data_IF_229225319169
#
_entry.id   IF_229225319169
#
_cell.length_a   1.000
_cell.length_b   1.000
_cell.length_c   1.000
_cell.angle_alpha   90.00
_cell.angle_beta   90.00
_cell.angle_gamma   90.00
#
_symmetry.space_group_name_H-M   'P 1'
#
loop_
_entity.id
_entity.type
_entity.pdbx_description
1 polymer ?
#
# COMPACT_ATOMS: atom_id res chain seq x y z
N UNK A 1 11.17 -8.98 -10.90
CA UNK A 1 10.79 -7.71 -10.09
C UNK A 1 10.28 -6.50 -10.33
N UNK A 2 8.88 -6.17 -9.97
CA UNK A 2 8.25 -5.02 -10.34
C UNK A 2 7.84 -4.23 -8.46
N UNK A 3 7.73 -3.54 -9.00
CA UNK A 3 7.13 -2.15 -7.75
C UNK A 3 5.95 -1.43 -7.83
N UNK A 4 4.72 -2.13 -6.89
CA UNK A 4 3.80 -0.97 -7.21
C UNK A 4 4.15 0.23 -5.91
N UNK A 5 3.33 1.47 -6.52
CA UNK A 5 3.21 2.30 -5.52
C UNK A 5 2.16 3.14 -5.60
N UNK A 6 1.57 3.02 -4.77
CA UNK A 6 -0.07 4.15 -4.26
C UNK A 6 -0.28 5.34 -3.56
N UNK A 7 -0.46 5.92 -3.89
CA UNK A 7 -0.85 7.32 -3.38
C UNK A 7 -2.16 7.85 -2.59
N UNK A 8 -2.01 8.52 -1.52
CA UNK A 8 -3.05 8.85 -0.94
C UNK A 8 -2.99 9.95 0.55
N UNK A 9 -3.46 10.77 0.47
CA UNK A 9 -4.10 11.27 1.95
C UNK A 9 -4.68 11.83 2.69
N UNK A 10 -4.24 12.02 3.72
CA UNK A 10 -5.48 11.95 4.54
C UNK A 10 -5.04 13.56 5.39
N UNK A 11 -6.21 13.97 6.49
CA UNK A 11 -6.17 15.12 7.35
C UNK A 11 -4.78 14.61 7.91
N UNK A 12 -4.72 15.81 8.85
CA UNK A 12 -3.38 15.44 9.84
C UNK A 12 -3.72 14.94 10.69
N UNK A 13 -4.62 15.08 11.24
CA UNK A 13 -5.00 14.56 12.58
C UNK A 13 -5.27 13.20 12.43
N UNK A 14 -6.07 12.64 11.51
CA UNK A 14 -6.53 11.27 11.04
C UNK A 14 -4.63 9.99 10.92
N UNK A 15 -4.07 11.03 10.56
CA UNK A 15 -2.75 10.07 10.15
C UNK A 15 -1.79 8.89 10.99
N UNK A 16 -2.06 8.78 12.18
CA UNK A 16 -1.74 7.65 13.03
C UNK A 16 -2.83 6.97 12.67
N UNK A 17 -4.02 6.97 13.20
CA UNK A 17 -5.31 5.72 12.71
C UNK A 17 -5.50 5.43 11.40
N UNK A 18 -4.77 6.13 10.24
CA UNK A 18 -4.91 5.49 9.09
C UNK A 18 -3.77 4.81 8.66
N UNK A 19 -2.42 5.29 9.10
CA UNK A 19 -1.41 4.54 9.25
C UNK A 19 -1.28 2.92 9.55
N UNK A 20 -2.38 2.74 10.81
CA UNK A 20 -2.39 1.69 11.63
C UNK A 20 -3.58 0.85 11.32
N UNK A 21 -4.49 1.06 10.12
CA UNK A 21 -5.31 0.80 9.35
C UNK A 21 -4.59 -0.10 8.25
N UNK A 22 -3.78 0.94 8.04
CA UNK A 22 -2.92 0.28 6.64
C UNK A 22 -1.72 -0.79 6.87
N UNK A 23 -1.21 -0.47 8.16
CA UNK A 23 -0.22 -1.69 8.51
C UNK A 23 -0.70 -3.14 8.57
N UNK A 24 -2.27 -2.96 9.99
CA UNK A 24 -2.91 -4.07 10.41
C UNK A 24 -3.74 -4.83 9.01
N UNK A 25 -4.41 -3.94 8.01
CA UNK A 25 -5.24 -4.48 6.67
C UNK A 25 -3.63 -4.36 5.41
N UNK A 26 -3.56 -3.42 5.08
CA UNK A 26 -3.02 -3.55 3.16
C UNK A 26 -1.64 -4.50 3.34
N UNK A 27 -0.56 -4.30 4.50
CA UNK A 27 1.06 -4.11 4.44
C UNK A 27 0.44 -5.76 4.98
N UNK A 28 -0.41 -6.65 5.59
CA UNK A 28 -0.79 -7.37 6.08
C UNK A 28 -0.79 -8.60 4.69
N UNK A 29 -1.73 -7.96 4.16
CA UNK A 29 -2.74 -8.42 3.10
C UNK A 29 -1.24 -9.08 1.87
N UNK A 30 -0.39 -7.93 2.13
CA UNK A 30 0.88 -7.82 0.93
C UNK A 30 2.09 -8.88 0.86
N UNK A 31 1.88 -8.80 2.40
CA UNK A 31 2.74 -9.76 3.15
C UNK A 31 2.66 -11.10 3.16
N UNK A 32 1.47 -11.10 3.35
CA UNK A 32 0.85 -12.66 3.15
C UNK A 32 0.35 -13.27 1.97
N UNK A 33 0.82 -12.78 0.70
CA UNK A 33 0.42 -13.47 -0.73
C UNK A 33 2.22 -13.45 -1.38
N UNK A 34 2.21 -15.08 -2.13
CA UNK A 34 3.32 -15.27 -2.64
C UNK A 34 3.48 -14.22 -3.26
N UNK A 35 5.19 -14.31 -3.91
CA UNK A 35 5.56 -13.98 -4.98
C UNK A 35 5.78 -12.13 -4.54
N UNK A 36 5.24 -11.62 -3.14
CA UNK A 36 5.46 -10.24 -2.77
C UNK A 36 6.99 -10.46 -1.87
N UNK A 37 7.82 -9.49 -2.22
CA UNK A 37 9.51 -9.44 -1.92
C UNK A 37 9.66 -8.44 -0.74
N UNK A 38 8.29 -7.66 0.12
CA UNK A 38 8.27 -6.40 0.48
C UNK A 38 7.01 -5.81 0.40
N UNK A 39 6.83 -4.87 1.26
CA UNK A 39 5.19 -3.95 1.74
C UNK A 39 6.02 -2.85 2.64
N UNK A 40 6.04 -1.44 2.28
CA UNK A 40 6.02 -0.07 3.25
C UNK A 40 5.19 0.71 3.30
N UNK A 41 4.92 1.05 4.32
CA UNK A 41 3.78 2.14 3.87
C UNK A 41 4.57 3.36 4.61
N UNK A 42 4.80 4.59 3.95
CA UNK A 42 5.54 5.76 4.15
C UNK A 42 4.68 7.00 4.30
N UNK A 43 4.80 8.24 5.42
CA UNK A 43 4.20 9.12 5.32
C UNK A 43 5.03 10.42 4.92
N UNK A 44 4.35 11.15 4.74
CA UNK A 44 5.47 12.67 5.19
C UNK A 44 4.37 13.75 5.29
N UNK A 45 4.13 14.99 5.82
CA UNK A 45 3.55 16.30 5.96
C UNK A 45 3.62 16.55 4.73
N UNK A 46 2.54 17.32 4.27
CA UNK A 46 2.14 18.04 2.69
C UNK A 46 0.72 18.91 3.01
N UNK A 47 1.43 19.96 3.47
CA UNK A 47 0.89 21.42 3.55
C UNK A 47 -0.52 21.09 4.69
N UNK A 48 -1.52 21.34 4.93
CA UNK A 48 -2.66 20.85 5.24
C UNK A 48 -3.35 19.69 5.46
N UNK A 49 -2.41 18.50 4.60
CA UNK A 49 -2.46 17.06 4.68
C UNK A 49 -1.48 16.50 5.40
N UNK A 50 -1.94 15.06 5.59
CA UNK A 50 -0.50 13.94 5.60
C UNK A 50 -0.82 13.29 4.22
N UNK A 51 0.71 13.35 3.21
CA UNK A 51 0.44 11.96 2.10
C UNK A 51 0.67 10.80 3.03
N UNK A 52 0.41 9.68 2.22
CA UNK A 52 0.76 8.45 2.71
C UNK A 52 0.93 7.89 1.03
N UNK A 53 2.28 6.83 0.97
CA UNK A 53 2.99 6.26 0.17
C UNK A 53 2.85 4.63 0.62
N UNK A 54 1.97 3.66 -0.09
CA UNK A 54 2.38 2.49 -0.25
C UNK A 54 3.17 2.30 -1.12
N UNK A 55 4.09 1.11 -1.27
CA UNK A 55 4.95 0.40 -1.64
C UNK A 55 5.42 -1.04 -1.38
N UNK A 56 5.02 -1.55 -2.57
CA UNK A 56 5.24 -3.13 -2.45
C UNK A 56 5.89 -3.61 -3.66
N UNK A 57 7.09 -4.62 -3.38
CA UNK A 57 7.40 -5.44 -3.97
C UNK A 57 6.93 -6.50 -4.66
N UNK A 58 7.05 -7.14 -6.00
CA UNK A 58 6.62 -8.43 -6.19
C UNK A 58 8.16 -9.11 -7.13
N UNK A 59 7.75 -10.08 -7.70
CA UNK A 59 8.73 -10.86 -8.38
C UNK A 59 8.01 -11.31 -9.69
N UNK A 60 7.00 -11.03 -10.27
CA UNK A 60 6.13 -10.99 -11.23
C UNK A 60 4.34 -10.50 -11.51
N UNK A 61 4.07 -10.41 -12.38
CA UNK A 61 2.81 -9.59 -12.68
C UNK A 61 1.42 -10.71 -12.18
N UNK A 62 1.48 -11.89 -12.08
CA UNK A 62 0.64 -13.26 -11.73
C UNK A 62 0.89 -12.83 -10.43
N UNK A 63 1.76 -12.52 -9.76
CA UNK A 63 1.80 -12.62 -8.11
C UNK A 63 0.78 -11.42 -7.98
N UNK A 64 0.97 -9.94 -8.75
CA UNK A 64 0.15 -8.93 -8.54
C UNK A 64 -1.05 -9.22 -8.83
N UNK A 65 -1.35 -10.04 -10.11
CA UNK A 65 -2.73 -10.14 -10.10
C UNK A 65 -3.25 -11.03 -9.10
N UNK A 66 -2.96 -11.78 -8.64
CA UNK A 66 -3.33 -12.91 -7.54
C UNK A 66 -3.61 -12.01 -6.01
N UNK A 67 -2.68 -11.14 -5.85
CA UNK A 67 -3.20 -10.19 -4.83
C UNK A 67 -4.48 -9.27 -5.38
N UNK A 68 -4.55 -8.11 -6.36
CA UNK A 68 -5.49 -7.09 -6.61
C UNK A 68 -6.81 -8.10 -7.08
N UNK A 69 -6.62 -9.34 -7.48
CA UNK A 69 -7.80 -9.89 -8.55
C UNK A 69 -7.91 -9.12 -10.01
N UNK A 70 -8.86 -9.28 -10.19
CA UNK A 70 -9.21 -8.71 -11.67
C UNK A 70 -9.10 -7.19 -12.24
N UNK A 71 -9.55 -6.45 -10.93
CA UNK A 71 -9.73 -5.01 -10.84
C UNK A 71 -8.13 -4.53 -10.13
N UNK A 72 -7.33 -4.10 -10.67
CA UNK A 72 -5.83 -3.48 -10.22
C UNK A 72 -6.23 -2.48 -10.13
N UNK A 73 -7.34 -1.65 -10.39
CA UNK A 73 -7.64 -0.21 -10.00
C UNK A 73 -8.76 0.36 -8.82
N UNK A 74 -8.81 -0.67 -8.39
CA UNK A 74 -10.14 -0.89 -7.27
C UNK A 74 -9.90 -1.10 -6.02
N UNK A 75 -8.66 -2.16 -5.64
CA UNK A 75 -8.97 -2.70 -4.28
C UNK A 75 -7.69 -1.90 -3.11
N UNK A 76 -8.04 -0.65 -3.39
CA UNK A 76 -7.06 0.32 -2.36
C UNK A 76 -8.19 1.42 -1.50
#
# INVERSE_FOLDING_TARGET
>A
MIARIWRGWTRPEDTEAYADYIVGTGIAAYKATPGNQGAYLISRPDGDRTEFLTVSFWDDHDSIVSFAGDDIEQRE
#
